data_IF_285696012950
#
_entry.id   IF_285696012950
#
_cell.length_a   1.000
_cell.length_b   1.000
_cell.length_c   1.000
_cell.angle_alpha   90.00
_cell.angle_beta   90.00
_cell.angle_gamma   90.00
#
_symmetry.space_group_name_H-M   'P 1'
#
loop_
_entity.id
_entity.type
_entity.pdbx_description
1 polymer ?
#
# COMPACT_ATOMS: atom_id res chain seq x y z
N UNK A 1 -47.28 -38.99 -6.14
CA UNK A 1 -47.88 -38.21 -5.62
C UNK A 1 -47.54 -36.96 -5.36
N UNK A 2 -48.16 -35.79 -5.77
CA UNK A 2 -48.21 -34.53 -5.82
C UNK A 2 -48.39 -33.95 -4.10
N UNK A 3 -48.05 -33.11 -3.92
CA UNK A 3 -48.59 -32.27 -3.46
C UNK A 3 -47.75 -31.05 -3.24
N UNK A 4 -48.18 -29.60 -3.57
CA UNK A 4 -47.50 -28.29 -3.66
C UNK A 4 -48.58 -27.45 -2.65
N UNK A 5 -47.48 -26.31 -1.73
CA UNK A 5 -48.07 -24.76 -2.11
C UNK A 5 -46.61 -24.31 -2.74
N UNK A 6 -47.55 -23.91 -3.91
CA UNK A 6 -47.91 -22.45 -4.27
C UNK A 6 -46.97 -21.44 -3.42
N UNK A 7 -46.24 -20.46 -4.24
CA UNK A 7 -46.53 -18.99 -4.60
C UNK A 7 -46.90 -18.03 -4.19
N UNK A 8 -46.39 -16.78 -3.95
CA UNK A 8 -45.76 -16.01 -4.28
C UNK A 8 -45.53 -14.79 -3.38
N UNK A 9 -44.56 -13.96 -3.69
CA UNK A 9 -44.35 -12.51 -3.41
C UNK A 9 -42.91 -11.99 -3.87
N UNK A 10 -43.08 -11.58 -5.39
CA UNK A 10 -42.24 -10.85 -5.97
C UNK A 10 -41.76 -9.65 -5.48
N UNK A 11 -40.74 -9.61 -5.93
CA UNK A 11 -39.86 -8.12 -5.47
C UNK A 11 -38.61 -8.63 -5.50
N UNK A 12 -37.77 -9.26 -6.90
CA UNK A 12 -36.59 -8.03 -7.72
C UNK A 12 -36.19 -7.34 -6.59
N UNK A 13 -34.65 -7.31 -6.54
CA UNK A 13 -33.81 -6.80 -6.76
C UNK A 13 -32.13 -7.35 -6.88
N UNK A 14 -32.19 -7.83 -8.02
CA UNK A 14 -31.34 -8.37 -8.59
C UNK A 14 -29.78 -7.48 -8.86
N UNK A 15 -28.74 -7.53 -8.11
CA UNK A 15 -27.19 -7.27 -8.79
C UNK A 15 -26.26 -7.37 -8.28
N UNK A 16 -26.25 -8.44 -7.13
CA UNK A 16 -25.13 -8.56 -6.17
C UNK A 16 -23.70 -9.89 -6.97
N UNK A 17 -23.78 -9.76 -8.44
CA UNK A 17 -23.22 -10.74 -9.18
C UNK A 17 -22.52 -10.86 -10.02
N UNK A 18 -21.84 -9.37 -10.62
CA UNK A 18 -21.08 -9.28 -11.41
C UNK A 18 -19.58 -8.30 -10.95
N UNK A 19 -19.02 -8.42 -9.96
CA UNK A 19 -17.85 -8.34 -9.44
C UNK A 19 -16.56 -8.67 -9.77
N UNK A 20 -17.00 -9.84 -10.42
CA UNK A 20 -16.06 -10.94 -10.74
C UNK A 20 -15.21 -11.10 -11.98
N UNK A 21 -15.16 -9.78 -13.10
CA UNK A 21 -14.65 -9.77 -14.32
C UNK A 21 -13.32 -8.44 -13.85
N UNK A 22 -12.65 -9.38 -14.26
CA UNK A 22 -11.16 -8.81 -14.33
C UNK A 22 -11.04 -7.42 -15.14
N UNK A 23 -9.93 -6.98 -15.10
CA UNK A 23 -8.95 -5.73 -15.76
C UNK A 23 -9.75 -5.91 -16.82
N UNK A 24 -10.18 -5.34 -17.23
CA UNK A 24 -11.19 -5.04 -19.10
C UNK A 24 -12.02 -3.74 -18.90
N UNK A 25 -11.68 -2.60 -19.11
CA UNK A 25 -11.62 -1.15 -19.76
C UNK A 25 -13.71 -1.14 -19.85
N UNK A 26 -13.92 0.51 -19.33
CA UNK A 26 -14.90 1.32 -19.80
C UNK A 26 -14.52 2.37 -19.03
N UNK A 27 -13.82 3.75 -20.11
CA UNK A 27 -14.98 3.84 -20.96
C UNK A 27 -14.74 5.35 -20.83
N UNK A 28 -14.44 6.19 -20.74
CA UNK A 28 -14.45 7.79 -20.64
C UNK A 28 -15.71 8.52 -20.40
N UNK A 29 -15.84 8.44 -18.60
CA UNK A 29 -16.47 9.62 -18.24
C UNK A 29 -16.48 9.94 -16.45
N UNK A 30 -15.49 9.17 -15.99
CA UNK A 30 -15.04 9.26 -14.48
C UNK A 30 -13.18 9.72 -14.36
N UNK A 31 -12.93 10.28 -14.63
CA UNK A 31 -11.78 10.83 -15.11
C UNK A 31 -10.73 11.60 -13.92
N UNK A 32 -12.06 12.24 -13.36
CA UNK A 32 -11.72 13.45 -12.40
C UNK A 32 -11.81 13.08 -11.22
N UNK A 33 -13.14 12.60 -10.96
CA UNK A 33 -13.77 11.56 -9.24
C UNK A 33 -12.60 10.84 -8.92
N UNK A 34 -12.27 9.18 -10.12
CA UNK A 34 -11.47 8.02 -9.52
C UNK A 34 -10.02 8.98 -9.40
N UNK A 35 -9.84 10.00 -10.07
CA UNK A 35 -7.78 10.35 -9.90
C UNK A 35 -7.69 10.72 -8.60
N UNK A 36 -8.86 12.07 -7.94
CA UNK A 36 -8.41 11.83 -6.99
C UNK A 36 -8.89 11.64 -5.77
N UNK A 37 -9.65 10.46 -6.09
CA UNK A 37 -9.79 9.21 -5.11
C UNK A 37 -8.57 7.82 -4.84
N UNK A 38 -7.93 7.86 -6.15
CA UNK A 38 -7.01 7.37 -6.54
C UNK A 38 -5.84 7.66 -5.55
N UNK A 39 -5.72 9.24 -6.40
CA UNK A 39 -4.65 9.79 -5.41
C UNK A 39 -4.24 10.18 -3.73
N UNK A 40 -5.59 10.18 -3.49
CA UNK A 40 -6.30 10.38 -2.12
C UNK A 40 -5.41 8.82 -0.80
N UNK A 41 -6.16 7.83 -2.27
CA UNK A 41 -5.61 6.60 -1.79
C UNK A 41 -4.14 6.29 -1.32
N UNK A 42 -3.93 6.59 -2.62
CA UNK A 42 -2.41 6.70 -2.76
C UNK A 42 -1.36 7.44 -1.91
N UNK A 43 -1.50 8.29 -1.36
CA UNK A 43 -0.74 9.35 -0.82
C UNK A 43 -1.07 9.01 1.07
N UNK A 44 -2.66 8.29 1.05
CA UNK A 44 -2.75 7.18 2.42
C UNK A 44 -1.55 6.32 2.52
N UNK A 45 -1.67 4.98 1.72
CA UNK A 45 -0.81 4.01 1.34
C UNK A 45 0.80 4.55 1.45
N UNK A 46 1.33 5.68 1.13
CA UNK A 46 2.32 6.10 0.94
C UNK A 46 2.62 6.86 2.82
N UNK A 47 1.41 7.35 2.91
CA UNK A 47 1.87 8.04 4.82
C UNK A 47 1.96 6.67 5.45
N UNK A 48 1.12 5.77 5.59
CA UNK A 48 0.84 4.42 6.60
C UNK A 48 2.33 3.72 6.56
N UNK A 49 2.96 3.55 5.09
CA UNK A 49 4.09 3.04 4.20
C UNK A 49 5.46 3.51 5.09
N UNK A 50 5.12 5.19 5.24
CA UNK A 50 6.08 6.11 6.10
C UNK A 50 6.29 6.07 6.94
N UNK A 51 4.98 5.50 8.12
CA UNK A 51 5.02 5.91 9.50
C UNK A 51 5.30 4.20 9.92
N UNK A 52 4.95 3.19 8.82
CA UNK A 52 6.13 2.12 9.38
C UNK A 52 7.22 2.26 9.20
N UNK A 53 7.99 2.13 8.15
CA UNK A 53 9.45 2.59 8.05
C UNK A 53 10.10 3.69 9.02
N UNK A 54 9.55 4.56 9.53
CA UNK A 54 9.74 5.78 10.52
C UNK A 54 10.00 5.06 12.05
N UNK A 55 8.92 4.02 12.19
CA UNK A 55 8.75 3.54 13.69
C UNK A 55 10.22 2.31 13.77
N UNK A 56 10.79 1.69 12.79
CA UNK A 56 11.60 0.96 12.98
C UNK A 56 12.73 1.43 12.81
N UNK A 57 13.15 2.89 12.26
CA UNK A 57 14.33 3.90 12.00
C UNK A 57 14.29 4.30 13.40
N UNK A 58 12.76 4.93 14.56
CA UNK A 58 13.03 5.26 15.67
C UNK A 58 12.92 4.45 16.81
N UNK A 59 12.89 2.80 16.96
CA UNK A 59 13.34 2.03 17.29
C UNK A 59 14.99 1.59 17.51
N UNK A 60 15.78 2.18 16.39
CA UNK A 60 17.15 1.80 16.87
C UNK A 60 17.04 0.71 15.69
N UNK A 61 17.29 1.25 14.63
CA UNK A 61 18.12 -0.56 13.22
C UNK A 61 19.07 -1.31 13.60
N UNK A 62 18.98 -1.51 15.39
CA UNK A 62 19.92 -2.68 16.14
C UNK A 62 19.84 -3.64 15.05
N UNK A 63 18.67 -4.03 14.78
CA UNK A 63 18.87 -5.78 15.16
C UNK A 63 18.83 -6.23 13.15
N UNK A 64 19.28 -7.08 13.15
CA UNK A 64 19.35 -7.47 11.33
C UNK A 64 17.89 -7.88 11.48
N UNK A 65 16.86 -8.46 11.77
CA UNK A 65 15.43 -8.41 11.56
C UNK A 65 14.83 -7.14 11.26
N UNK A 66 15.26 -6.20 11.73
CA UNK A 66 14.93 -4.72 11.63
C UNK A 66 15.80 -4.35 10.10
N UNK A 67 16.63 -4.12 9.60
CA UNK A 67 17.14 -4.24 8.74
C UNK A 67 16.61 -4.70 7.57
N UNK A 68 16.00 -6.16 7.72
CA UNK A 68 15.41 -7.17 6.53
C UNK A 68 14.01 -7.04 6.83
N UNK A 69 13.05 -6.02 7.45
CA UNK A 69 12.13 -5.67 7.78
C UNK A 69 12.23 -4.41 6.75
N UNK A 70 13.21 -3.03 6.88
CA UNK A 70 13.20 -2.54 5.86
C UNK A 70 13.62 -2.88 4.64
N UNK A 71 14.76 -3.31 4.51
CA UNK A 71 14.63 -3.99 2.99
C UNK A 71 13.50 -4.37 2.10
N UNK A 72 12.87 -5.27 2.78
CA UNK A 72 11.13 -5.96 2.48
C UNK A 72 10.45 -4.85 1.96
N UNK A 73 10.43 -3.61 2.96
CA UNK A 73 9.59 -2.19 2.25
C UNK A 73 9.88 -1.70 1.56
N UNK A 74 11.42 -1.54 1.41
CA UNK A 74 11.90 -0.50 -0.17
C UNK A 74 11.25 -0.58 -1.44
N UNK A 75 10.87 -1.84 -1.50
CA UNK A 75 10.27 -1.88 -2.97
C UNK A 75 8.43 -1.50 -2.51
N UNK A 76 7.87 -1.97 -1.64
CA UNK A 76 6.93 -1.63 -1.29
C UNK A 76 6.74 0.21 -1.59
N UNK A 77 7.61 0.54 -0.82
CA UNK A 77 7.49 2.16 -0.29
C UNK A 77 7.95 2.85 -1.51
N UNK A 78 8.89 2.15 -2.72
CA UNK A 78 8.46 3.17 -4.14
C UNK A 78 7.57 2.56 -4.52
N UNK A 79 6.41 1.63 -4.54
CA UNK A 79 5.42 1.30 -5.66
C UNK A 79 3.78 2.24 -4.48
N UNK A 80 3.99 2.46 -3.25
CA UNK A 80 3.23 3.41 -2.30
C UNK A 80 3.53 4.63 -2.86
N UNK A 81 4.33 5.17 -3.76
CA UNK A 81 4.42 6.87 -3.92
C UNK A 81 5.41 7.52 -2.62
N UNK A 82 5.85 6.78 -1.74
CA UNK A 82 6.57 7.19 -0.88
C UNK A 82 7.78 8.24 -1.33
N UNK A 83 8.11 9.41 -0.56
CA UNK A 83 8.89 10.03 -1.50
C UNK A 83 10.01 9.63 -1.30
N UNK A 84 11.31 10.23 -2.08
CA UNK A 84 12.72 10.11 -2.83
C UNK A 84 13.38 10.15 -1.32
N UNK A 85 13.20 10.64 -0.67
CA UNK A 85 13.90 11.34 0.69
C UNK A 85 14.05 10.45 1.80
N UNK A 86 12.73 9.64 1.55
CA UNK A 86 12.73 8.45 2.48
C UNK A 86 13.04 7.13 1.69
N UNK A 87 13.22 6.87 0.32
CA UNK A 87 12.75 5.38 -0.42
C UNK A 87 14.76 5.44 -1.25
N UNK A 88 15.66 6.58 -0.52
CA UNK A 88 16.85 6.36 -1.10
C UNK A 88 17.58 5.86 -0.16
N UNK A 89 17.61 6.54 0.85
CA UNK A 89 18.09 6.04 2.28
C UNK A 89 18.05 4.69 2.32
N UNK A 90 16.33 4.41 2.46
CA UNK A 90 16.10 3.15 2.39
C UNK A 90 16.74 1.71 1.58
N UNK A 91 16.70 2.46 0.25
CA UNK A 91 16.98 1.41 -0.67
C UNK A 91 18.35 0.92 -0.23
N UNK A 92 19.84 2.05 -0.54
CA UNK A 92 20.48 1.50 0.21
C UNK A 92 20.94 1.15 1.61
N UNK A 93 20.15 1.03 2.63
CA UNK A 93 19.71 0.19 3.50
C UNK A 93 19.43 -1.34 2.98
N UNK A 94 18.55 -1.11 2.01
CA UNK A 94 18.42 -2.55 1.61
C UNK A 94 19.62 -2.97 1.00
N UNK A 95 20.04 -2.90 0.23
CA UNK A 95 21.37 -3.31 -0.53
C UNK A 95 22.70 -4.06 -0.06
N UNK A 96 22.82 -3.26 1.14
CA UNK A 96 23.92 -3.20 1.96
C UNK A 96 23.81 -4.29 2.91
N UNK A 97 22.56 -5.13 3.07
CA UNK A 97 22.13 -6.15 4.06
C UNK A 97 22.10 -5.71 5.04
N UNK A 98 23.51 -6.89 5.99
CA UNK A 98 24.27 -6.34 7.15
C UNK A 98 25.37 -5.09 6.89
N UNK A 99 25.28 -4.99 6.48
CA UNK A 99 26.75 -3.90 6.38
C UNK A 99 26.18 -2.69 5.81
N UNK A 100 24.83 -2.08 6.66
CA UNK A 100 24.70 -1.08 6.65
C UNK A 100 25.17 0.32 7.08
N UNK A 101 25.34 1.56 5.67
CA UNK A 101 26.14 2.39 6.02
C UNK A 101 25.47 3.55 7.39
N UNK A 102 26.15 3.83 8.19
CA UNK A 102 25.57 4.40 9.39
C UNK A 102 25.18 6.08 8.60
N UNK A 103 25.63 6.25 7.54
CA UNK A 103 25.48 7.52 6.56
C UNK A 103 23.83 7.31 6.00
N UNK A 104 23.30 6.39 5.87
CA UNK A 104 22.44 6.48 5.07
C UNK A 104 21.20 5.83 6.51
N UNK A 105 21.63 5.46 7.54
CA UNK A 105 20.88 5.49 8.61
C UNK A 105 20.36 6.43 9.23
N UNK A 106 21.80 7.56 8.92
CA UNK A 106 21.09 8.82 9.34
C UNK A 106 20.19 9.83 8.53
N UNK A 107 20.00 9.46 6.93
CA UNK A 107 19.83 10.45 6.39
C UNK A 107 18.28 9.59 6.24
N UNK A 108 18.06 8.91 6.08
CA UNK A 108 16.46 7.99 6.73
C UNK A 108 16.14 8.42 7.99
N UNK A 109 16.73 8.57 9.04
CA UNK A 109 15.77 9.16 10.16
C UNK A 109 15.98 10.47 9.98
N UNK A 110 16.54 11.57 9.68
CA UNK A 110 16.58 12.74 9.10
C UNK A 110 15.17 13.13 8.11
N UNK A 111 15.12 11.71 7.22
CA UNK A 111 14.16 12.09 6.34
C UNK A 111 12.93 11.94 7.21
N UNK A 112 12.47 10.92 8.50
CA UNK A 112 11.61 10.40 8.81
C UNK A 112 11.27 11.45 10.23
N UNK A 113 11.67 13.07 9.99
CA UNK A 113 11.79 13.98 11.21
C UNK A 113 11.19 14.65 10.10
N UNK A 114 11.64 15.17 9.13
CA UNK A 114 11.71 16.69 8.34
C UNK A 114 10.12 16.77 8.30
#
# INVERSE_FOLDING_TARGET
MTFRPAVASAAALSTALLLLTGCGTVGEAAGTAVSEAASKAASSAAQEVTRQICAVVDNGLVSPSDRQALAGLASAARTAGVPVEITTPLNRIAEAGDQVPEDSVRALKDACHA
#
